data_IF_347236292049
#
_entry.id   IF_347236292049
#
_cell.length_a   1.000
_cell.length_b   1.000
_cell.length_c   1.000
_cell.angle_alpha   90.00
_cell.angle_beta   90.00
_cell.angle_gamma   90.00
#
_symmetry.space_group_name_H-M   'P 1'
#
loop_
_entity.id
_entity.type
_entity.pdbx_description
1 polymer ?
#
# COMPACT_ATOMS: atom_id res chain seq x y z
N UNK A 1 -4.99 -11.87 -12.49
CA UNK A 1 -4.30 -11.29 -13.30
C UNK A 1 -2.75 -10.37 -13.25
N UNK A 2 -1.37 -10.57 -13.63
CA UNK A 2 -0.66 -9.91 -13.33
C UNK A 2 -0.96 -8.24 -13.42
N UNK A 3 -0.51 -7.30 -12.89
CA UNK A 3 -0.63 -6.16 -12.85
C UNK A 3 -0.24 -5.38 -14.45
N UNK A 4 -0.44 -4.39 -14.82
CA UNK A 4 -0.02 -4.09 -16.09
C UNK A 4 1.47 -3.86 -16.06
N UNK A 5 1.61 -3.87 -17.25
CA UNK A 5 3.47 -3.81 -17.82
C UNK A 5 3.65 -2.56 -18.07
N UNK A 6 4.21 -2.11 -16.61
CA UNK A 6 4.88 -0.46 -17.38
C UNK A 6 5.79 -0.29 -18.35
N UNK A 7 5.29 1.01 -18.80
CA UNK A 7 5.57 1.42 -19.91
C UNK A 7 6.91 1.33 -20.18
N UNK A 8 7.66 1.24 -21.23
CA UNK A 8 9.03 1.59 -21.35
C UNK A 8 9.85 2.63 -21.13
N UNK A 9 10.83 2.58 -20.40
CA UNK A 9 11.31 4.44 -20.01
C UNK A 9 10.90 4.65 -18.72
N UNK A 10 9.52 3.92 -17.81
CA UNK A 10 8.99 4.35 -16.24
C UNK A 10 9.94 4.67 -15.39
N UNK A 11 10.29 5.30 -14.71
CA UNK A 11 11.26 5.67 -13.56
C UNK A 11 9.81 6.06 -12.63
N UNK A 12 10.51 5.84 -11.05
CA UNK A 12 9.74 6.00 -10.29
C UNK A 12 10.07 7.40 -9.77
N UNK A 13 10.99 8.10 -9.82
CA UNK A 13 11.11 9.04 -9.48
C UNK A 13 10.32 10.68 -10.81
N UNK A 14 10.14 9.88 -12.09
CA UNK A 14 9.46 10.98 -12.74
C UNK A 14 8.23 10.97 -12.63
N UNK A 15 7.66 9.49 -12.68
CA UNK A 15 6.59 9.38 -12.11
C UNK A 15 5.81 10.06 -10.45
N UNK A 16 6.72 9.64 -9.31
CA UNK A 16 6.55 10.42 -8.15
C UNK A 16 6.55 11.84 -8.41
N UNK A 17 7.52 12.22 -9.32
CA UNK A 17 7.44 14.38 -9.59
C UNK A 17 6.14 14.36 -10.22
N UNK A 18 5.89 13.97 -11.46
CA UNK A 18 4.51 14.27 -12.25
C UNK A 18 3.36 14.04 -11.35
N UNK A 19 3.07 12.74 -10.72
CA UNK A 19 2.25 13.05 -9.63
C UNK A 19 2.06 14.17 -8.23
N UNK A 20 3.04 14.07 -7.75
CA UNK A 20 3.41 14.89 -6.09
C UNK A 20 4.14 16.34 -6.37
N UNK A 21 4.59 16.12 -7.30
CA UNK A 21 5.79 17.64 -7.03
C UNK A 21 7.79 17.16 -6.75
N UNK A 22 7.72 16.38 -6.57
CA UNK A 22 9.15 16.49 -5.82
C UNK A 22 9.91 14.72 -5.99
N UNK A 23 10.68 14.30 -5.31
CA UNK A 23 11.04 12.90 -4.93
C UNK A 23 10.39 11.98 -3.77
N UNK A 24 10.48 10.70 -4.02
CA UNK A 24 10.50 10.03 -2.42
C UNK A 24 11.18 10.11 -1.65
N UNK A 25 11.23 9.97 -0.47
CA UNK A 25 12.16 10.27 0.98
C UNK A 25 12.91 8.82 0.71
N UNK A 26 12.11 7.95 0.55
CA UNK A 26 11.96 6.58 0.55
C UNK A 26 11.60 5.29 -0.69
N UNK A 27 11.64 4.25 -0.29
CA UNK A 27 10.63 2.52 -0.97
C UNK A 27 10.82 1.95 0.14
N UNK A 28 9.87 1.65 0.61
CA UNK A 28 9.74 0.45 1.58
C UNK A 28 8.76 -1.27 0.35
N UNK A 29 9.14 -1.88 1.00
CA UNK A 29 8.63 -2.89 0.03
C UNK A 29 8.59 -4.51 0.76
N UNK A 30 7.11 -4.84 0.83
CA UNK A 30 6.61 -6.11 1.65
C UNK A 30 5.97 -7.08 0.29
N UNK A 31 6.78 -8.20 0.37
CA UNK A 31 6.26 -9.26 -0.26
C UNK A 31 4.43 -9.62 -0.03
N UNK A 32 4.33 -10.47 -1.06
CA UNK A 32 3.16 -11.20 -0.93
C UNK A 32 3.57 -12.28 -0.63
N UNK A 33 2.63 -13.06 -0.01
CA UNK A 33 3.16 -14.51 0.39
C UNK A 33 2.37 -16.07 0.16
N UNK A 34 2.63 -16.84 -0.07
CA UNK A 34 1.69 -18.12 -0.07
C UNK A 34 1.94 -19.07 1.13
N UNK A 35 0.93 -19.82 1.90
CA UNK A 35 0.97 -20.83 2.76
C UNK A 35 1.24 -21.91 2.13
N UNK A 36 1.94 -22.86 2.74
CA UNK A 36 2.80 -23.49 2.43
C UNK A 36 1.26 -25.02 3.25
N UNK A 37 1.29 -24.79 4.23
CA UNK A 37 0.75 -25.37 5.00
C UNK A 37 -0.30 -24.76 6.40
N UNK A 38 -1.54 -25.15 6.75
CA UNK A 38 -2.37 -24.74 7.68
C UNK A 38 -3.27 -23.86 7.18
N UNK A 39 -4.10 -24.06 6.27
CA UNK A 39 -5.10 -23.17 5.97
C UNK A 39 -5.98 -23.24 6.61
N UNK A 40 -6.52 -21.68 7.15
CA UNK A 40 -7.74 -21.77 7.55
C UNK A 40 -7.51 -21.87 9.38
N UNK A 41 -6.44 -22.22 9.94
CA UNK A 41 -5.79 -22.55 11.43
C UNK A 41 -5.31 -21.27 12.18
N UNK A 42 -5.37 -19.81 11.35
CA UNK A 42 -4.74 -18.86 11.82
C UNK A 42 -5.90 -18.31 12.83
N UNK A 43 -6.55 -17.85 12.19
CA UNK A 43 -8.05 -17.43 13.40
C UNK A 43 -8.72 -18.51 14.38
N UNK A 44 -8.36 -19.86 14.27
CA UNK A 44 -8.21 -20.43 15.01
C UNK A 44 -7.26 -20.92 16.05
N UNK A 45 -6.54 -20.13 16.37
CA UNK A 45 -5.34 -20.36 17.44
C UNK A 45 -4.68 -21.47 17.12
N UNK A 46 -4.07 -22.27 15.94
CA UNK A 46 -3.55 -22.87 15.01
C UNK A 46 -2.29 -22.70 14.81
N UNK A 47 -1.74 -23.74 13.69
CA UNK A 47 -0.08 -23.55 13.51
C UNK A 47 -0.51 -23.29 11.61
N UNK A 48 0.59 -22.28 11.17
CA UNK A 48 0.74 -22.12 10.18
C UNK A 48 2.28 -22.38 9.72
N UNK A 49 2.06 -22.38 8.16
CA UNK A 49 4.03 -22.29 7.68
C UNK A 49 3.81 -21.52 6.07
N UNK A 50 3.86 -20.09 6.68
CA UNK A 50 3.84 -19.09 5.34
C UNK A 50 5.86 -19.31 4.52
N UNK A 51 5.69 -18.77 3.53
CA UNK A 51 7.07 -18.17 2.79
C UNK A 51 6.31 -17.15 1.42
N UNK A 52 7.25 -16.01 2.17
CA UNK A 52 7.38 -14.87 1.21
C UNK A 52 7.54 -15.46 -0.17
N UNK A 53 6.61 -14.59 -1.10
CA UNK A 53 7.39 -14.88 -2.49
C UNK A 53 8.17 -13.28 -3.03
N UNK A 54 8.66 -13.46 -4.11
CA UNK A 54 9.73 -12.41 -4.75
C UNK A 54 8.32 -11.17 -5.34
N UNK A 55 7.45 -11.68 -5.72
CA UNK A 55 6.64 -10.63 -5.84
C UNK A 55 5.98 -9.44 -4.37
N UNK A 56 6.15 -8.75 -5.05
CA UNK A 56 5.90 -7.65 -3.78
C UNK A 56 5.28 -6.70 -4.37
N UNK A 57 4.60 -5.72 -3.03
CA UNK A 57 4.12 -3.94 -3.15
C UNK A 57 5.18 -3.22 -2.53
N UNK A 58 5.57 -2.31 -3.04
CA UNK A 58 6.48 -1.03 -2.92
C UNK A 58 5.40 0.36 -2.58
N UNK A 59 5.52 0.67 -1.76
CA UNK A 59 5.38 2.02 -1.26
C UNK A 59 6.31 3.20 -1.14
N UNK A 60 6.46 4.28 -2.34
CA UNK A 60 7.73 4.90 -2.70
C UNK A 60 6.47 6.29 -1.77
N UNK A 61 7.47 6.77 -0.68
CA UNK A 61 6.60 8.24 -0.34
C UNK A 61 7.37 9.46 0.44
N UNK A 62 6.97 10.01 0.56
CA UNK A 62 7.57 11.47 0.80
C UNK A 62 6.74 12.12 2.32
N UNK A 63 7.46 12.58 3.17
CA UNK A 63 6.65 13.33 4.00
C UNK A 63 5.91 14.50 3.90
N UNK A 64 5.15 14.84 4.07
CA UNK A 64 4.14 16.10 4.52
C UNK A 64 4.56 17.25 5.63
N UNK A 65 4.17 18.53 5.65
CA UNK A 65 4.41 19.45 6.79
C UNK A 65 3.05 19.30 7.36
N UNK A 66 1.97 19.05 6.46
CA UNK A 66 0.37 18.92 7.12
C UNK A 66 -0.02 17.56 7.69
N UNK A 67 -1.36 17.43 7.27
CA UNK A 67 -2.05 16.17 7.97
C UNK A 67 -2.80 15.04 7.03
N UNK A 68 -2.28 15.69 5.53
CA UNK A 68 -2.71 14.91 4.89
C UNK A 68 -2.14 14.00 4.28
N UNK A 69 -2.84 13.01 3.88
CA UNK A 69 -2.05 11.49 2.91
C UNK A 69 -2.69 11.83 1.88
N UNK A 70 -2.48 11.55 0.68
CA UNK A 70 -2.30 11.64 -0.66
C UNK A 70 -1.88 10.02 -0.79
N UNK A 71 -2.72 9.23 -2.26
CA UNK A 71 -2.21 7.69 -2.62
C UNK A 71 -2.77 7.78 -3.69
N UNK A 72 -1.59 7.57 -4.51
CA UNK A 72 -1.68 6.87 -5.98
C UNK A 72 -1.31 5.31 -6.14
N UNK A 73 -1.67 4.94 -7.37
CA UNK A 73 -0.94 3.76 -7.70
C UNK A 73 -0.76 3.27 -9.23
N UNK A 74 0.05 3.01 -9.67
CA UNK A 74 0.96 2.77 -10.55
C UNK A 74 -0.32 1.71 -11.77
N UNK A 75 -0.93 1.06 -10.58
CA UNK A 75 -1.80 -0.15 -11.27
C UNK A 75 -2.77 0.58 -12.09
N UNK A 76 -3.48 1.86 -11.63
CA UNK A 76 -4.65 2.75 -11.84
C UNK A 76 -4.49 4.29 -12.18
N UNK A 77 -3.54 4.21 -12.80
CA UNK A 77 -3.44 5.85 -13.00
C UNK A 77 -4.49 6.60 -13.88
N UNK A 78 -5.59 5.80 -13.81
CA UNK A 78 -6.94 6.76 -14.26
C UNK A 78 -7.80 7.10 -12.73
N UNK A 79 -7.71 6.83 -11.45
CA UNK A 79 -8.14 6.66 -10.51
C UNK A 79 -7.65 8.00 -9.94
N UNK A 80 -6.56 8.53 -10.43
CA UNK A 80 -5.86 9.69 -10.09
C UNK A 80 -5.41 9.88 -8.58
N UNK A 81 -5.20 10.81 -7.79
CA UNK A 81 -4.39 11.21 -6.21
C UNK A 81 -5.87 11.25 -5.74
N UNK A 82 -5.98 9.62 -4.46
CA UNK A 82 -6.78 10.08 -3.63
C UNK A 82 -6.27 11.12 -2.16
N UNK A 83 -7.16 11.68 -1.40
CA UNK A 83 -6.69 12.55 -0.70
C UNK A 83 -7.54 12.59 0.80
N UNK A 84 -6.39 12.55 1.51
CA UNK A 84 -7.37 12.54 3.14
C UNK A 84 -6.77 12.96 4.19
N UNK A 85 -7.41 14.06 5.07
CA UNK A 85 -6.91 14.04 6.33
C UNK A 85 -6.95 13.32 7.37
N UNK A 86 -5.67 13.37 7.92
CA UNK A 86 -5.54 11.90 9.00
C UNK A 86 -6.69 12.27 10.05
N UNK A 87 -7.33 13.19 10.29
CA UNK A 87 -7.94 13.67 11.44
C UNK A 87 -9.76 13.17 11.23
N UNK A 88 -9.86 13.18 9.60
CA UNK A 88 -11.29 12.75 9.36
C UNK A 88 -11.21 11.42 9.31
N UNK A 89 -10.47 10.28 8.50
CA UNK A 89 -10.04 9.10 8.58
C UNK A 89 -11.20 8.12 10.05
N UNK A 90 -11.96 7.69 8.86
CA UNK A 90 -12.87 6.51 10.17
C UNK A 90 -13.23 5.22 9.16
N UNK A 91 -13.43 3.83 9.99
CA UNK A 91 -13.84 2.95 8.88
C UNK A 91 -15.43 3.23 7.91
N UNK A 92 -15.07 2.68 6.68
CA UNK A 92 -15.82 2.56 5.85
C UNK A 92 -15.97 4.04 5.16
N UNK A 93 -15.35 5.06 4.81
CA UNK A 93 -15.29 6.68 4.82
C UNK A 93 -14.88 6.09 3.14
N UNK A 94 -13.68 5.13 3.08
CA UNK A 94 -12.28 5.45 1.97
C UNK A 94 -12.99 3.57 1.34
N UNK A 95 -13.59 3.72 -0.02
CA UNK A 95 -13.31 2.49 -0.95
C UNK A 95 -12.52 2.23 -1.92
N UNK A 96 -12.58 0.66 -2.31
CA UNK A 96 -11.06 0.72 -3.02
C UNK A 96 -9.55 0.62 -2.63
N UNK A 97 -8.52 0.19 -3.27
CA UNK A 97 -7.56 -0.26 -2.59
C UNK A 97 -7.01 1.12 -2.17
N UNK A 98 -7.31 2.47 -1.68
CA UNK A 98 -6.83 3.60 -1.14
C UNK A 98 -7.15 3.22 0.81
N UNK A 99 -8.35 2.29 0.55
CA UNK A 99 -8.51 2.31 1.96
C UNK A 99 -7.66 1.51 2.50
N UNK A 100 -7.01 0.13 2.16
CA UNK A 100 -6.13 -0.28 2.69
C UNK A 100 -5.39 0.35 3.47
N UNK A 101 -4.34 1.06 2.22
CA UNK A 101 -3.62 2.35 3.34
C UNK A 101 -3.89 3.37 4.22
N UNK A 102 -4.70 3.77 3.72
CA UNK A 102 -5.58 4.87 4.85
C UNK A 102 -5.83 4.16 6.11
N UNK A 103 -6.83 2.63 5.85
CA UNK A 103 -6.73 2.36 7.14
C UNK A 103 -5.52 1.51 7.56
N UNK A 104 -4.39 1.71 7.11
CA UNK A 104 -3.56 1.73 8.03
C UNK A 104 -3.03 3.30 8.97
N UNK A 105 -3.07 4.03 8.29
CA UNK A 105 -2.72 5.51 8.94
C UNK A 105 -4.05 5.64 10.16
N UNK A 106 -4.97 5.11 9.31
CA UNK A 106 -6.39 5.76 11.08
C UNK A 106 -5.87 4.19 11.94
N UNK A 107 -5.72 2.81 11.71
CA UNK A 107 -5.27 2.03 12.68
C UNK A 107 -3.90 2.59 13.77
N UNK A 108 -3.14 2.72 12.83
CA UNK A 108 -1.97 3.94 13.80
C UNK A 108 -2.35 4.89 15.05
N UNK A 109 -3.12 5.77 13.99
CA UNK A 109 -4.03 6.55 14.98
C UNK A 109 -5.01 6.19 16.26
N UNK A 110 -5.44 5.11 15.85
CA UNK A 110 -6.47 4.28 17.05
C UNK A 110 -5.34 4.14 18.10
N UNK A 111 -4.14 3.49 17.62
CA UNK A 111 -3.13 2.81 18.99
C UNK A 111 -2.65 4.22 19.57
N UNK A 112 -2.78 5.59 18.73
CA UNK A 112 -2.12 6.68 19.94
C UNK A 112 -0.90 6.90 19.31
N UNK A 113 -0.58 6.46 17.78
CA UNK A 113 1.62 7.19 17.28
C UNK A 113 0.30 8.45 16.60
N UNK A 114 1.41 9.29 16.60
CA UNK A 114 1.64 10.81 16.20
C UNK A 114 1.56 10.78 14.69
N UNK A 115 1.05 10.95 13.94
CA UNK A 115 1.43 10.57 12.39
C UNK A 115 1.36 11.98 12.02
N UNK A 116 2.15 12.53 10.60
CA UNK A 116 2.30 13.66 9.94
C UNK A 116 1.99 12.95 8.66
N UNK A 117 1.15 14.07 7.43
CA UNK A 117 0.49 13.92 6.12
C UNK A 117 1.67 13.39 5.39
N UNK A 118 1.42 12.56 4.40
CA UNK A 118 2.53 11.56 3.41
C UNK A 118 1.87 11.82 1.84
N UNK A 119 2.49 11.74 1.15
CA UNK A 119 2.41 10.92 -0.20
C UNK A 119 2.97 9.61 -0.81
N UNK A 120 2.40 9.22 -0.76
CA UNK A 120 2.64 7.64 -1.48
C UNK A 120 2.25 6.93 -2.36
N UNK A 121 3.08 6.63 -3.50
CA UNK A 121 2.77 6.35 -4.10
C UNK A 121 2.83 4.45 -4.60
N UNK A 122 1.83 4.07 -4.69
CA UNK A 122 1.88 2.46 -5.02
C UNK A 122 2.14 1.84 -6.01
N UNK A 123 3.39 0.74 -6.52
CA UNK A 123 3.49 -0.23 -7.00
C UNK A 123 3.45 -1.61 -6.67
N UNK A 124 2.41 -2.66 -7.15
CA UNK A 124 2.57 -4.11 -7.14
C UNK A 124 2.86 -4.70 -8.29
N UNK A 125 3.39 -6.09 -7.90
CA UNK A 125 3.70 -7.08 -8.61
C UNK A 125 2.68 -8.30 -8.56
N UNK A 126 2.23 -8.29 -7.45
CA UNK A 126 1.58 -9.07 -6.51
C UNK A 126 0.11 -9.28 -6.84
N UNK A 127 -0.40 -10.51 -7.94
CA UNK A 127 -1.40 -10.56 -8.33
C UNK A 127 -2.69 -10.17 -7.57
N UNK A 128 -3.49 -9.63 -7.69
CA UNK A 128 -4.61 -9.14 -7.26
C UNK A 128 -6.13 -10.62 -7.49
N UNK A 129 -6.41 -11.12 -6.44
CA UNK A 129 -7.62 -12.51 -6.12
C UNK A 129 -6.50 -13.35 -6.68
N UNK A 130 -5.57 -13.31 -6.54
CA UNK A 130 -4.84 -15.03 -6.70
C UNK A 130 -4.68 -15.29 -5.16
N UNK A 131 -5.27 -15.15 -4.12
CA UNK A 131 -4.87 -15.84 -2.61
C UNK A 131 -3.69 -15.68 -2.20
N UNK A 132 -2.53 -14.59 -3.15
CA UNK A 132 -1.19 -14.21 -2.70
C UNK A 132 -0.70 -13.14 -1.75
N UNK A 133 -2.26 -12.95 -0.84
CA UNK A 133 -2.10 -11.42 -0.13
C UNK A 133 -1.48 -10.30 -0.43
N UNK A 134 -1.95 -9.73 -1.81
CA UNK A 134 -1.69 -8.68 -2.51
C UNK A 134 -2.21 -7.43 -1.59
N UNK A 135 -2.89 -7.42 -0.57
CA UNK A 135 -3.91 -6.63 0.64
C UNK A 135 -2.73 -6.55 1.88
N UNK A 136 -2.25 -7.53 2.35
CA UNK A 136 -1.61 -7.70 3.38
C UNK A 136 0.32 -6.88 3.09
N UNK A 137 0.35 -7.32 1.65
CA UNK A 137 1.66 -6.82 1.32
C UNK A 137 1.46 -5.28 0.87
N UNK A 138 0.42 -5.01 0.39
CA UNK A 138 -0.40 -3.24 0.47
C UNK A 138 0.23 -2.78 1.56
N UNK A 139 -0.62 -3.07 2.82
CA UNK A 139 -0.59 -2.52 3.96
C UNK A 139 0.62 -2.98 4.78
N UNK A 140 1.41 -3.66 4.63
CA UNK A 140 2.15 -3.83 5.23
C UNK A 140 3.73 -3.18 4.32
N UNK A 141 3.58 -2.56 3.51
CA UNK A 141 4.49 -1.66 3.06
C UNK A 141 3.96 -0.24 3.17
N UNK A 142 3.01 -0.02 3.17
CA UNK A 142 2.31 1.09 3.93
C UNK A 142 2.62 1.43 5.47
N UNK A 143 3.03 0.69 6.08
CA UNK A 143 2.90 0.67 7.85
C UNK A 143 4.76 1.20 8.00
#
# INVERSE_FOLDING_TARGET
MAGPARPSGWTVSDTFASVYGGTPDGTWVAPGRVNLVGEFTDYNEGFVLPTSLPLAARAFAARRADRVVRVASAQDASAGVFEADLGDLRPGMVAGFPAYVLGVAWAFAEAGLSLGGADLFIDSDVPVGAGLSSSAALECAAA
#
